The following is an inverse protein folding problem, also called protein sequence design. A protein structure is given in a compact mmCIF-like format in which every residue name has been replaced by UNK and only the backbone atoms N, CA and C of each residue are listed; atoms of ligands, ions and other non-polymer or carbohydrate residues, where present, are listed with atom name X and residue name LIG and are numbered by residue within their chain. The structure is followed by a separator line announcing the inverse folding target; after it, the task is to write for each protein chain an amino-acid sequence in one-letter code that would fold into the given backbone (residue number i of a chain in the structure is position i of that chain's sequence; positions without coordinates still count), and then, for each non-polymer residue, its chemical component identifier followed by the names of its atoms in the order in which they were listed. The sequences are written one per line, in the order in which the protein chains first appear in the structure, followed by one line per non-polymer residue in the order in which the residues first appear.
data_IF_539430046844
#
_entry.id   IF_539430046844
#
_cell.length_a   1.000
_cell.length_b   1.000
_cell.length_c   1.000
_cell.angle_alpha   90.00
_cell.angle_beta   90.00
_cell.angle_gamma   90.00
#
_symmetry.space_group_name_H-M   'P 1'
#
loop_
_entity.id
_entity.type
_entity.pdbx_description
1 polymer ?
#
# COMPACT_ATOMS: atom_id res chain seq x y z
N UNK A 1 -27.78 -11.52 -4.16
CA UNK A 1 -26.89 -10.84 -3.52
C UNK A 1 -27.16 -9.50 -3.44
N UNK A 2 -27.52 -8.63 -1.56
CA UNK A 2 -27.10 -7.58 -1.97
C UNK A 2 -26.05 -6.55 -2.54
N UNK A 3 -26.02 -5.37 -3.07
CA UNK A 3 -25.25 -4.45 -3.27
C UNK A 3 -24.04 -4.53 -2.44
N UNK A 4 -24.31 -3.96 -0.67
CA UNK A 4 -23.72 -3.86 0.15
C UNK A 4 -22.80 -5.19 -0.10
N UNK A 5 -23.35 -6.56 0.61
CA UNK A 5 -22.89 -7.65 0.55
C UNK A 5 -21.51 -7.80 -0.75
N UNK A 6 -22.17 -7.65 -1.64
CA UNK A 6 -21.11 -7.59 -2.84
C UNK A 6 -19.73 -6.57 -3.02
N UNK A 7 -20.12 -5.11 -2.42
CA UNK A 7 -18.92 -4.56 -2.55
C UNK A 7 -18.07 -4.96 -1.27
N UNK A 8 -18.84 -5.37 0.16
CA UNK A 8 -18.14 -5.56 1.04
C UNK A 8 -17.11 -6.88 0.77
N UNK A 9 -17.32 -7.86 0.32
CA UNK A 9 -16.94 -8.82 -0.13
C UNK A 9 -15.42 -8.88 -1.64
N UNK A 10 -15.71 -7.71 -2.54
CA UNK A 10 -14.82 -7.24 -3.14
C UNK A 10 -13.65 -6.27 -2.73
N UNK A 11 -13.83 -5.78 -1.60
CA UNK A 11 -13.09 -4.65 -0.69
C UNK A 11 -12.32 -5.78 -0.14
N UNK A 12 -12.79 -6.88 0.13
CA UNK A 12 -12.33 -7.85 1.36
C UNK A 12 -11.04 -8.36 0.12
N UNK A 13 -11.77 -8.79 -0.72
CA UNK A 13 -10.68 -9.56 -1.69
C UNK A 13 -9.48 -9.01 -2.25
N UNK A 14 -9.96 -7.26 -2.09
CA UNK A 14 -8.85 -6.87 -2.93
C UNK A 14 -7.94 -6.58 -1.64
N UNK A 15 -8.19 -6.30 -0.77
CA UNK A 15 -7.44 -6.33 0.72
C UNK A 15 -6.44 -7.14 1.10
N UNK A 16 -6.75 -8.69 0.74
CA UNK A 16 -6.18 -9.98 0.83
C UNK A 16 -5.65 -10.29 -0.44
N UNK A 17 -5.99 -9.80 -1.52
CA UNK A 17 -4.66 -9.55 -2.39
C UNK A 17 -3.66 -8.91 -2.50
N UNK A 18 -3.39 -7.81 -1.87
CA UNK A 18 -2.76 -6.89 -1.22
C UNK A 18 -1.70 -7.74 -0.06
N UNK A 19 -1.92 -8.20 0.80
CA UNK A 19 -1.77 -9.23 1.90
C UNK A 19 -0.75 -10.31 0.83
N UNK A 20 -1.73 -10.98 0.03
CA UNK A 20 -1.47 -12.33 -0.91
C UNK A 20 0.57 -11.92 -1.52
N UNK A 21 -0.25 -10.75 -2.09
CA UNK A 21 1.25 -10.16 -3.09
C UNK A 21 2.17 -10.11 -2.36
N UNK A 22 2.26 -9.08 -0.90
CA UNK A 22 3.46 -8.63 -0.14
C UNK A 22 3.86 -9.83 0.18
N UNK A 23 3.40 -11.44 0.86
CA UNK A 23 3.72 -12.27 0.65
C UNK A 23 4.36 -13.10 0.28
N UNK A 24 3.79 -12.96 -1.22
CA UNK A 24 4.79 -13.41 -2.60
C UNK A 24 5.95 -12.25 -2.82
N UNK A 25 6.13 -11.22 -2.83
CA UNK A 25 6.99 -10.58 -2.86
C UNK A 25 8.56 -10.71 -1.42
N UNK A 26 7.74 -10.88 -0.47
CA UNK A 26 8.68 -11.81 -0.21
C UNK A 26 9.02 -13.29 0.20
N UNK A 27 8.53 -13.81 -0.43
CA UNK A 27 9.03 -15.14 -1.07
C UNK A 27 9.56 -15.05 -2.22
N UNK A 28 9.44 -14.16 -2.93
CA UNK A 28 10.91 -13.65 -4.11
C UNK A 28 11.77 -13.21 -3.44
N UNK A 29 11.87 -12.62 -2.27
CA UNK A 29 12.95 -11.77 -1.79
C UNK A 29 14.10 -13.01 -1.33
N UNK A 30 13.44 -13.98 -0.45
CA UNK A 30 13.88 -14.92 0.75
C UNK A 30 14.05 -16.20 0.06
N UNK A 31 13.34 -16.43 -1.03
CA UNK A 31 13.89 -17.89 -1.29
C UNK A 31 13.97 -17.59 -2.99
N UNK A 32 13.41 -16.89 -3.42
CA UNK A 32 14.47 -16.62 -4.77
C UNK A 32 15.58 -15.44 -5.02
N UNK A 33 15.64 -15.17 -4.17
CA UNK A 33 17.37 -13.78 -4.14
C UNK A 33 16.84 -12.48 -4.77
N UNK A 34 15.42 -12.48 -5.18
CA UNK A 34 15.42 -11.07 -5.85
C UNK A 34 15.87 -10.28 -5.34
N UNK A 35 16.02 -9.03 -6.11
CA UNK A 35 16.38 -7.96 -5.26
C UNK A 35 14.83 -6.58 -5.71
N UNK A 36 14.69 -5.46 -4.90
CA UNK A 36 13.29 -4.67 -4.45
C UNK A 36 13.75 -4.21 -6.07
N UNK A 37 15.27 -3.18 -6.44
CA UNK A 37 15.94 -2.87 -7.33
C UNK A 37 15.50 -2.96 -8.74
N UNK A 38 15.15 -4.46 -9.15
CA UNK A 38 15.15 -4.97 -10.03
C UNK A 38 13.21 -5.54 -10.25
N UNK A 39 12.79 -5.80 -9.13
CA UNK A 39 11.40 -6.45 -9.45
C UNK A 39 10.24 -5.19 -9.20
N UNK A 40 10.17 -4.64 -8.56
CA UNK A 40 9.53 -3.41 -8.11
C UNK A 40 8.85 -2.09 -9.45
N UNK A 41 10.47 -1.98 -10.23
CA UNK A 41 10.77 -1.24 -11.49
C UNK A 41 9.95 -2.14 -12.59
N UNK A 42 10.08 -3.51 -13.05
CA UNK A 42 9.61 -4.58 -13.47
C UNK A 42 8.02 -5.21 -13.16
N UNK A 43 7.43 -4.54 -12.01
CA UNK A 43 6.03 -5.06 -11.31
C UNK A 43 5.23 -4.06 -11.93
N UNK A 44 5.56 -2.62 -11.72
CA UNK A 44 5.06 -1.65 -11.84
C UNK A 44 4.93 -1.11 -13.27
N UNK A 45 6.04 -0.90 -14.17
CA UNK A 45 5.85 -1.37 -15.57
C UNK A 45 5.01 -2.05 -16.44
N UNK A 46 5.21 -3.37 -16.07
CA UNK A 46 3.57 -4.28 -16.82
C UNK A 46 2.45 -4.08 -16.07
N UNK A 47 2.63 -3.58 -15.13
CA UNK A 47 0.48 -3.52 -14.43
C UNK A 47 0.84 -2.49 -14.39
N UNK A 48 1.13 -1.34 -14.76
CA UNK A 48 0.85 -0.06 -15.89
C UNK A 48 0.60 0.02 -16.95
N UNK A 49 0.74 -0.95 -17.35
CA UNK A 49 0.70 -1.22 -19.65
C UNK A 49 -0.24 -2.07 -19.32
N UNK A 50 -1.06 -3.17 -18.61
CA UNK A 50 -1.96 -3.95 -18.28
C UNK A 50 -3.11 -2.89 -17.70
N UNK A 51 -3.15 -2.01 -17.21
CA UNK A 51 -4.04 -0.66 -16.37
C UNK A 51 -4.46 -0.01 -17.85
N UNK A 52 -3.06 0.71 -18.25
CA UNK A 52 -3.31 1.50 -19.07
C UNK A 52 -4.21 0.89 -20.53
N UNK A 53 -3.88 -0.42 -20.94
CA UNK A 53 -4.46 -0.81 -22.17
C UNK A 53 -6.72 -0.87 -21.62
N UNK A 54 -6.28 -1.40 -20.24
CA UNK A 54 -7.83 -1.21 -19.77
C UNK A 54 -8.46 -0.29 -19.95
N UNK A 55 -8.10 1.01 -19.75
CA UNK A 55 -8.02 2.58 -19.35
C UNK A 55 -8.49 3.11 -20.93
N UNK A 56 -7.69 2.51 -21.61
CA UNK A 56 -7.96 2.57 -22.99
C UNK A 56 -8.82 2.22 -24.15
N UNK A 57 -9.42 1.08 -23.72
CA UNK A 57 -10.51 0.02 -23.85
C UNK A 57 -11.67 0.93 -23.30
N UNK A 58 -12.24 1.17 -22.43
CA UNK A 58 -12.88 1.54 -21.42
C UNK A 58 -13.29 3.48 -21.63
N UNK A 59 -12.04 3.97 -21.63
CA UNK A 59 -12.50 5.67 -21.77
C UNK A 59 -11.73 6.12 -23.03
N UNK A 60 -11.40 5.02 -23.96
CA UNK A 60 -11.35 5.82 -25.50
C UNK A 60 -9.81 6.90 -24.99
N UNK A 61 -9.80 7.97 -26.03
CA UNK A 61 -9.40 9.35 -26.09
C UNK A 61 -9.24 10.09 -24.84
N UNK A 62 -10.21 9.80 -23.84
CA UNK A 62 -10.29 10.87 -22.46
C UNK A 62 -9.21 9.92 -21.99
N UNK A 63 -8.89 8.91 -22.01
CA UNK A 63 -7.37 8.70 -21.22
C UNK A 63 -6.59 10.18 -21.20
N UNK A 64 -5.99 10.59 -22.34
CA UNK A 64 -5.20 11.86 -22.22
C UNK A 64 -5.44 12.96 -21.39
N UNK A 65 -6.49 12.93 -21.17
CA UNK A 65 -7.28 13.93 -20.05
C UNK A 65 -6.15 15.03 -18.96
N UNK A 66 -5.35 13.62 -18.06
CA UNK A 66 -4.58 14.32 -17.37
C UNK A 66 -2.99 14.95 -17.77
N UNK A 67 -3.02 14.61 -19.22
CA UNK A 67 -1.79 15.27 -19.37
C UNK A 67 -1.94 16.41 -20.77
N UNK A 68 -3.45 16.66 -20.62
CA UNK A 68 -3.42 18.02 -21.96
C UNK A 68 -3.82 19.37 -20.71
N UNK A 69 -3.57 19.16 -19.67
CA UNK A 69 -2.98 20.54 -18.68
C UNK A 69 -2.34 20.26 -18.03
N UNK A 70 -1.33 21.75 -18.18
CA UNK A 70 -0.09 21.17 -17.59
C UNK A 70 -0.21 21.62 -15.64
N UNK A 71 -1.22 22.04 -15.41
CA UNK A 71 -1.30 21.88 -13.84
C UNK A 71 -1.76 20.55 -13.49
N UNK A 72 -2.74 19.70 -14.18
CA UNK A 72 -2.81 18.38 -13.75
C UNK A 72 -1.95 17.57 -13.87
N UNK A 73 -1.18 17.46 -14.86
CA UNK A 73 0.13 17.22 -15.35
C UNK A 73 1.18 17.10 -13.87
N UNK A 74 1.62 18.14 -13.69
CA UNK A 74 2.46 18.32 -12.69
C UNK A 74 1.53 17.59 -11.44
N UNK A 75 0.57 17.73 -10.74
CA UNK A 75 -0.07 17.10 -9.90
C UNK A 75 -0.33 15.64 -10.36
N UNK A 76 -0.09 14.92 -11.28
CA UNK A 76 0.48 13.59 -12.11
C UNK A 76 1.30 13.32 -11.22
N UNK A 77 2.27 14.08 -11.60
CA UNK A 77 3.94 14.02 -11.15
C UNK A 77 4.06 13.61 -9.70
N UNK A 78 3.96 14.37 -8.88
CA UNK A 78 3.96 14.41 -7.35
C UNK A 78 2.63 13.27 -6.86
N UNK A 79 1.46 12.95 -7.56
CA UNK A 79 0.46 11.68 -7.56
C UNK A 79 1.62 10.46 -7.34
N UNK A 80 1.57 10.54 -8.68
CA UNK A 80 2.37 9.25 -9.40
C UNK A 80 3.28 8.86 -8.90
N UNK A 81 4.81 9.58 -8.76
CA UNK A 81 6.04 9.52 -8.76
C UNK A 81 6.06 9.25 -7.22
N UNK A 82 6.21 10.37 -6.67
CA UNK A 82 6.40 11.08 -5.15
C UNK A 82 5.52 9.86 -4.09
N UNK A 83 3.64 10.12 -4.80
CA UNK A 83 3.14 9.18 -3.98
C UNK A 83 2.78 7.37 -4.37
N UNK A 84 2.22 7.45 -5.45
CA UNK A 84 2.00 6.25 -5.62
C UNK A 84 3.31 4.83 -5.79
N UNK A 85 4.16 5.35 -6.61
CA UNK A 85 5.40 4.85 -7.18
C UNK A 85 6.53 4.69 -6.19
N UNK A 86 7.13 5.45 -5.48
CA UNK A 86 7.98 5.74 -4.16
C UNK A 86 7.28 4.78 -3.16
N UNK A 87 5.60 4.83 -2.65
CA UNK A 87 5.40 4.07 -1.82
C UNK A 87 5.33 2.48 -2.11
N UNK A 88 4.94 1.77 -3.64
CA UNK A 88 5.34 0.78 -3.60
C UNK A 88 6.95 0.27 -3.86
N UNK A 89 7.56 0.72 -3.46
CA UNK A 89 9.38 0.90 -4.16
C UNK A 89 9.58 0.55 -2.58
N UNK A 90 9.22 1.80 -1.79
CA UNK A 90 9.78 1.64 0.18
C UNK A 90 8.98 0.82 0.53
N UNK A 91 7.67 0.27 0.14
CA UNK A 91 6.79 -1.07 0.79
C UNK A 91 7.76 -1.71 0.76
N UNK A 92 8.29 -2.41 -0.76
CA UNK A 92 8.81 -3.78 -1.58
C UNK A 92 10.23 -4.01 -0.55
N UNK A 93 11.00 -2.50 -0.04
CA UNK A 93 12.04 -2.23 0.13
C UNK A 93 12.31 -2.32 1.71
N UNK A 94 10.96 -2.57 2.31
CA UNK A 94 10.87 -2.91 3.98
C UNK A 94 10.24 -4.23 3.82
N UNK A 95 9.60 -4.50 3.32
CA UNK A 95 9.57 -6.41 2.48
C UNK A 95 11.02 -7.11 2.96
N UNK A 96 11.69 -6.31 1.73
CA UNK A 96 12.98 -6.85 1.86
C UNK A 96 13.89 -7.14 2.38
N UNK A 97 14.29 -6.01 3.70
CA UNK A 97 14.45 -5.62 4.65
C UNK A 97 14.35 -6.17 5.89
N UNK A 98 12.62 -6.81 5.82
CA UNK A 98 12.55 -7.14 7.17
C UNK A 98 11.11 -8.71 6.80
N UNK A 99 9.73 -8.20 6.35
CA UNK A 99 8.89 -8.99 6.70
C UNK A 99 7.23 -8.44 5.68
N UNK A 100 6.85 -9.39 5.02
CA UNK A 100 5.47 -8.71 4.54
C UNK A 100 4.77 -8.11 5.68
N UNK A 101 4.61 -8.49 6.86
CA UNK A 101 3.69 -8.14 7.84
C UNK A 101 4.57 -6.97 8.45
N UNK A 102 5.72 -6.81 8.47
CA UNK A 102 6.37 -5.52 8.74
C UNK A 102 6.08 -3.98 7.66
N UNK A 103 6.26 -4.90 6.74
CA UNK A 103 6.11 -3.62 5.59
C UNK A 103 4.62 -3.11 5.61
N UNK A 104 3.76 -3.74 5.96
CA UNK A 104 2.34 -3.68 5.94
C UNK A 104 1.68 -2.52 6.93
N UNK A 105 2.26 -3.07 8.17
CA UNK A 105 1.83 -2.67 9.47
C UNK A 105 2.43 -0.94 9.50
N UNK A 106 3.54 -1.11 8.91
CA UNK A 106 4.83 0.52 8.84
C UNK A 106 4.10 1.25 8.38
N UNK A 107 3.48 0.63 7.08
CA UNK A 107 2.31 1.42 6.07
C UNK A 107 1.09 1.73 6.34
N UNK A 108 0.34 1.01 7.24
CA UNK A 108 -0.40 1.30 7.90
C UNK A 108 -0.47 2.46 9.00
N UNK A 109 0.50 3.22 8.79
CA UNK A 109 0.57 4.18 9.75
C UNK A 109 0.51 6.24 8.86
N UNK A 110 -0.09 5.22 7.85
CA UNK A 110 -0.19 6.80 6.80
C UNK A 110 -1.62 7.33 6.87
N UNK A 111 -3.08 6.32 8.03
CA UNK A 111 -3.90 7.08 8.67
C UNK A 111 -3.71 8.35 9.80
N UNK A 112 -2.32 8.50 10.58
CA UNK A 112 -1.53 9.06 11.37
C UNK A 112 -1.21 10.53 10.24
N UNK A 113 -0.61 10.17 9.58
CA UNK A 113 0.00 11.17 8.63
C UNK A 113 -0.96 11.81 8.02
N UNK A 114 -2.49 11.47 7.46
CA UNK A 114 -3.18 12.02 7.08
C UNK A 114 -3.99 12.53 8.02
N UNK A 115 -4.20 12.31 8.96
CA UNK A 115 -5.02 12.81 9.95
C UNK A 115 -4.00 14.36 10.21
N UNK A 116 -2.71 14.49 10.70
CA UNK A 116 -1.65 15.16 10.56
C UNK A 116 -1.99 16.48 9.69
N UNK A 117 -1.90 15.62 8.37
CA UNK A 117 -2.29 16.95 7.11
C UNK A 117 -3.82 17.61 6.82
N UNK A 118 -5.06 16.29 7.77
CA UNK A 118 -6.35 17.17 7.78
C UNK A 118 -6.06 18.48 8.93
N UNK A 119 -5.62 18.28 9.75
CA UNK A 119 -5.88 19.40 11.00
C UNK A 119 -4.97 20.82 10.79
N UNK A 120 -4.20 20.78 10.09
CA UNK A 120 -3.15 21.56 9.45
C UNK A 120 -3.66 22.30 8.40
N UNK A 121 -4.86 21.56 7.60
CA UNK A 121 -5.71 22.32 6.43
C UNK A 121 -7.05 22.64 6.78
N UNK A 122 -7.63 21.96 7.96
CA UNK A 122 -8.28 22.56 8.73
C UNK A 122 -8.23 23.65 9.74
N UNK A 123 -7.41 23.84 9.79
CA UNK A 123 -6.47 25.07 11.17
C UNK A 123 -7.26 24.06 12.73
N UNK A 124 -7.44 22.82 12.50
CA UNK A 124 -8.19 22.31 14.03
C UNK A 124 -6.78 21.90 14.93
N UNK A 125 -7.15 21.88 15.92
CA UNK A 125 -6.69 20.62 17.18
C UNK A 125 -6.80 19.62 16.75
N UNK A 126 -6.18 18.41 17.00
CA UNK A 126 -6.60 16.74 17.19
C UNK A 126 -7.32 16.69 18.28
N UNK A 127 -8.36 16.28 17.88
CA UNK A 127 -9.17 15.30 18.99
C UNK A 127 -8.40 14.22 19.94
N UNK A 128 -9.39 13.95 21.11
CA UNK A 128 -8.83 13.40 21.99
C UNK A 128 -8.72 11.79 21.55
N UNK A 129 -9.38 11.60 21.29
CA UNK A 129 -9.56 10.04 20.38
C UNK A 129 -8.31 9.80 19.19
N UNK A 130 -8.34 11.04 18.54
CA UNK A 130 -6.92 10.93 17.59
C UNK A 130 -5.75 10.80 17.99
N UNK A 131 -5.44 11.52 19.48
CA UNK A 131 -4.19 11.48 20.06
C UNK A 131 -4.40 10.19 20.42
N UNK A 132 -5.40 9.67 21.08
CA UNK A 132 -5.46 8.10 21.47
C UNK A 132 -4.45 7.07 20.48
N UNK A 133 -5.32 7.54 19.50
CA UNK A 133 -4.98 6.62 18.18
C UNK A 133 -3.52 6.52 17.96
N UNK A 134 -3.00 8.16 17.71
CA UNK A 134 -1.63 8.20 17.61
C UNK A 134 -0.68 7.52 18.43
N UNK A 135 -0.95 7.36 19.79
CA UNK A 135 -0.11 6.54 21.33
C UNK A 135 -0.27 5.13 20.59
N UNK A 136 -1.58 4.90 20.62
CA UNK A 136 -1.75 3.31 20.35
C UNK A 136 -0.88 3.08 18.83
N UNK A 137 -0.57 3.97 18.06
CA UNK A 137 -0.06 3.57 16.69
C UNK A 137 2.15 3.32 16.72
N UNK A 138 1.96 4.23 17.59
CA UNK A 138 3.33 4.11 18.40
C UNK A 138 3.90 3.19 19.12
N UNK A 139 3.20 2.50 20.16
CA UNK A 139 3.65 1.90 21.27
C UNK A 139 3.07 0.55 20.19
N UNK A 140 2.20 0.25 19.39
CA UNK A 140 2.44 -0.79 18.53
C UNK A 140 3.15 -1.28 17.57
N UNK A 141 3.31 -0.09 17.20
CA UNK A 141 4.63 -0.08 15.90
C UNK A 141 5.95 -0.83 16.81
N UNK A 142 6.04 0.08 17.97
CA UNK A 142 7.66 -0.48 19.12
C UNK A 142 6.90 -1.69 19.62
N UNK A 143 6.57 -1.93 20.18
CA UNK A 143 6.01 -3.85 20.09
C UNK A 143 6.08 -4.86 19.14
N UNK A 144 6.10 -4.63 17.53
CA UNK A 144 6.10 -5.37 16.78
C UNK A 144 7.37 -5.25 16.65
N UNK A 145 8.30 -4.21 16.51
CA UNK A 145 9.50 -3.60 15.97
C UNK A 145 10.55 -4.98 17.41
N UNK A 146 10.17 -4.72 18.23
CA UNK A 146 11.21 -5.46 19.55
C UNK A 146 10.75 -6.28 20.05
N UNK A 147 9.63 -6.99 19.54
CA UNK A 147 9.15 -8.21 20.17
C UNK A 147 8.93 -8.36 21.67
N UNK A 148 8.71 -7.19 22.17
CA UNK A 148 8.62 -6.66 23.63
C UNK A 148 10.48 -6.64 24.41
N UNK A 149 11.39 -6.86 24.09
CA UNK A 149 12.90 -6.57 24.57
C UNK A 149 13.69 -5.66 23.35
N UNK A 150 13.79 -4.35 24.20
CA UNK A 150 14.29 -3.30 23.40
C UNK A 150 15.51 -3.81 22.87
N UNK A 151 16.53 -5.07 23.59
CA UNK A 151 17.42 -5.08 23.46
C UNK A 151 17.82 -6.11 22.25
N UNK A 152 16.64 -6.53 21.57
CA UNK A 152 16.58 -7.22 20.56
C UNK A 152 15.92 -7.00 19.09
N UNK A 153 16.44 -5.23 18.95
CA UNK A 153 15.71 -4.78 17.94
C UNK A 153 15.88 -5.72 16.61
N UNK A 154 14.91 -6.39 16.19
CA UNK A 154 15.01 -7.12 15.26
C UNK A 154 15.08 -6.36 13.75
N UNK A 155 14.65 -5.73 13.59
CA UNK A 155 14.03 -4.85 12.83
C UNK A 155 15.18 -3.82 11.82
N UNK A 156 15.88 -3.72 10.63
CA UNK A 156 16.84 -2.76 10.71
C UNK A 156 16.17 -1.09 10.39
N UNK A 157 17.20 -0.42 10.69
CA UNK A 157 16.47 1.06 10.82
C UNK A 157 16.57 1.62 9.22
N UNK A 158 17.40 0.73 8.11
CA UNK A 158 16.60 0.90 6.96
C UNK A 158 15.17 0.51 6.71
N UNK A 159 14.92 -0.80 7.18
CA UNK A 159 13.42 -1.15 7.31
C UNK A 159 12.52 -0.13 7.45
N UNK A 160 12.62 0.14 9.50
CA UNK A 160 11.63 1.12 9.70
C UNK A 160 11.41 2.51 8.44
N UNK A 161 12.62 2.71 8.84
CA UNK A 161 12.54 4.03 7.80
C UNK A 161 12.01 4.19 6.23
N UNK A 162 12.45 2.83 5.54
CA UNK A 162 11.38 2.24 4.34
C UNK A 162 10.19 2.43 4.21
N UNK A 163 9.62 1.42 5.58
CA UNK A 163 8.13 1.65 5.69
C UNK A 163 6.89 2.68 5.79
N UNK A 164 7.89 3.37 7.26
CA UNK A 164 7.69 5.12 7.51
C UNK A 164 7.07 5.85 5.65
N UNK A 165 8.25 5.30 4.98
CA UNK A 165 8.74 7.00 3.76
C UNK A 165 7.06 5.96 3.31
N UNK A 166 7.13 4.63 3.11
CA UNK A 166 5.81 4.29 2.79
C UNK A 166 4.59 5.17 2.65
N UNK A 167 4.47 4.89 4.14
CA UNK A 167 3.15 5.21 4.80
C UNK A 167 2.57 6.98 4.53
N UNK A 168 4.10 7.68 4.77
CA UNK A 168 4.00 9.24 3.72
C UNK A 168 3.79 9.01 2.65
N UNK A 169 4.26 8.37 1.59
CA UNK A 169 3.81 8.15 0.23
C UNK A 169 2.35 8.23 0.09
N UNK A 170 1.69 7.19 0.98
CA UNK A 170 0.14 7.06 0.94
C UNK A 170 -0.04 8.13 1.24
N UNK A 171 -0.10 9.05 1.91
CA UNK A 171 -1.04 10.52 2.56
C UNK A 171 -0.51 11.07 1.52
N UNK A 172 0.49 11.22 1.15
CA UNK A 172 0.50 12.42 -0.48
C UNK A 172 -0.28 11.80 -1.47
N UNK A 173 -0.70 10.74 -1.83
CA UNK A 173 -1.55 10.42 -2.98
C UNK A 173 -3.07 10.11 -2.49
N UNK A 174 -3.31 9.94 -1.00
CA UNK A 174 -4.74 10.30 -0.60
C UNK A 174 -4.63 11.50 -0.58
N UNK A 175 -3.83 12.68 -0.29
CA UNK A 175 -4.12 14.01 -0.18
C UNK A 175 -4.46 14.71 -1.54
N UNK A 176 -4.53 14.19 -2.89
CA UNK A 176 -4.88 14.53 -3.85
C UNK A 176 -5.95 14.74 -4.19
N UNK A 177 -6.86 15.10 -3.62
CA UNK A 177 -8.25 15.13 -3.95
C UNK A 177 -8.90 15.82 -5.27
N UNK A 178 -7.98 17.15 -5.77
CA UNK A 178 -8.46 17.39 -6.97
C UNK A 178 -8.46 16.57 -8.42
N UNK A 179 -6.99 15.89 -7.99
CA UNK A 179 -6.58 15.25 -8.94
C UNK A 179 -7.66 13.79 -9.15
N UNK A 180 -7.61 12.93 -8.14
CA UNK A 180 -8.90 11.65 -7.97
C UNK A 180 -10.29 11.86 -8.09
N UNK A 181 -10.87 13.11 -7.88
CA UNK A 181 -12.19 13.53 -8.25
C UNK A 181 -12.79 14.05 -9.34
N UNK A 182 -11.30 14.19 -10.78
CA UNK A 182 -11.53 14.64 -11.71
C UNK A 182 -11.17 13.20 -12.94
N UNK A 183 -10.69 12.63 -12.08
CA UNK A 183 -10.23 11.41 -13.38
C UNK A 183 -10.00 10.22 -12.25
N UNK A 184 -10.60 9.12 -13.38
CA UNK A 184 -10.65 7.49 -12.72
C UNK A 184 -9.11 7.24 -12.07
N UNK A 185 -9.37 6.80 -10.92
CA UNK A 185 -8.25 6.10 -10.08
C UNK A 185 -7.53 4.86 -10.94
N UNK A 186 -8.29 4.70 -11.75
CA UNK A 186 -7.74 2.89 -12.59
C UNK A 186 -6.66 3.65 -13.52
N UNK A 187 -6.95 4.96 -13.90
CA UNK A 187 -6.51 5.59 -14.92
C UNK A 187 -4.90 6.75 -14.43
N UNK A 188 -5.29 6.83 -12.80
CA UNK A 188 -4.19 7.75 -12.20
C UNK A 188 -3.02 6.66 -12.06
N UNK A 189 -3.48 5.41 -11.55
CA UNK A 189 -2.86 4.29 -11.36
C UNK A 189 -2.11 4.04 -12.46
N UNK A 190 -2.19 3.87 -13.47
CA UNK A 190 -1.79 3.07 -14.82
C UNK A 190 -0.60 4.30 -15.49
N UNK A 191 -0.82 5.47 -15.11
CA UNK A 191 0.25 6.40 -15.60
C UNK A 191 1.35 6.39 -14.44
N UNK A 192 0.78 6.48 -13.00
CA UNK A 192 2.08 6.17 -12.10
C UNK A 192 2.97 5.16 -12.08
N UNK A 193 2.67 3.97 -12.67
CA UNK A 193 2.97 2.32 -12.43
C UNK A 193 3.61 2.51 -13.62
N UNK A 194 3.41 3.14 -15.09
CA UNK A 194 4.20 3.10 -16.06
C UNK A 194 5.16 4.05 -15.80
N UNK A 195 4.90 5.35 -15.27
CA UNK A 195 6.17 6.41 -14.72
C UNK A 195 7.01 5.65 -13.57
N UNK A 196 6.44 4.88 -12.50
CA UNK A 196 7.17 4.17 -11.08
C UNK A 196 8.60 3.61 -12.06
N UNK A 197 7.85 2.20 -13.16
CA UNK A 197 8.60 1.63 -13.74
C UNK A 197 9.59 1.90 -14.76
N UNK A 198 9.83 3.21 -15.09
CA UNK A 198 10.34 3.62 -16.31
C UNK A 198 11.32 4.65 -15.65
N UNK A 199 10.50 5.07 -14.40
CA UNK A 199 11.82 5.98 -13.75
C UNK A 199 12.88 5.25 -12.39
N UNK A 200 12.58 4.61 -11.87
CA UNK A 200 12.92 3.67 -10.93
C UNK A 200 13.89 2.77 -12.12
N UNK A 201 13.51 1.88 -12.95
CA UNK A 201 14.50 1.86 -13.74
C UNK A 201 15.54 2.08 -14.45
N UNK A 202 15.37 3.85 -14.50
CA UNK A 202 16.86 4.57 -14.74
C UNK A 202 17.62 4.39 -14.12
N UNK A 203 16.52 4.92 -12.64
CA UNK A 203 17.57 5.12 -11.29
C UNK A 203 18.35 4.38 -10.59
N UNK A 204 18.06 3.01 -10.68
CA UNK A 204 19.02 1.87 -10.35
C UNK A 204 19.63 1.17 -11.35
N UNK A 205 18.99 1.41 -12.21
CA UNK A 205 20.06 1.14 -13.43
C UNK A 205 19.72 -0.94 -13.63
N UNK A 206 18.38 -1.07 -13.57
CA UNK A 206 17.39 -2.29 -13.27
C UNK A 206 18.31 -3.23 -14.17
N UNK A 207 18.50 -2.85 -15.19
CA UNK A 207 19.04 -3.75 -16.69
C UNK A 207 20.56 -4.10 -15.98
N UNK A 208 21.24 -3.67 -15.25
CA UNK A 208 22.74 -4.15 -14.68
C UNK A 208 22.54 -4.97 -13.66
N UNK A 209 21.37 -5.35 -13.06
CA UNK A 209 20.97 -6.45 -12.33
C UNK A 209 20.86 -7.90 -12.96
N UNK A 210 22.16 -8.56 -12.82
CA UNK A 210 21.87 -9.71 -13.36
C UNK A 210 21.12 -10.63 -12.73
N UNK A 211 19.57 -11.13 -13.12
CA UNK A 211 19.07 -11.87 -12.63
C UNK A 211 18.32 -12.76 -13.86
N UNK A 212 17.97 -13.82 -13.69
CA UNK A 212 17.38 -14.86 -14.38
C UNK A 212 16.66 -15.26 -13.73
N UNK A 213 14.95 -15.38 -13.82
CA UNK A 213 14.14 -15.98 -12.79
C UNK A 213 13.83 -17.01 -13.13
N UNK A 214 13.96 -18.47 -12.27
CA UNK A 214 13.27 -19.09 -12.64
C UNK A 214 11.64 -19.66 -12.55
N UNK A 215 11.37 -21.10 -13.23
CA UNK A 215 9.80 -21.16 -13.08
C UNK A 215 8.94 -20.34 -11.90
N UNK A 216 9.25 -20.92 -10.74
CA UNK A 216 8.85 -20.20 -9.51
C UNK A 216 9.10 -18.77 -9.47
N UNK A 217 10.01 -18.24 -9.83
CA UNK A 217 10.17 -16.80 -9.91
C UNK A 217 9.40 -15.90 -10.66
N UNK A 218 9.37 -16.90 -11.94
CA UNK A 218 8.37 -16.21 -13.11
C UNK A 218 6.56 -16.12 -12.52
N UNK A 219 6.63 -17.20 -12.07
CA UNK A 219 5.50 -17.32 -11.11
C UNK A 219 5.04 -16.15 -10.33
N UNK A 220 6.13 -16.31 -9.79
CA UNK A 220 5.95 -15.18 -8.60
C UNK A 220 5.78 -13.70 -9.07
N UNK A 221 6.66 -13.25 -10.27
CA UNK A 221 6.21 -12.02 -10.68
C UNK A 221 4.91 -11.75 -10.81
N UNK A 222 4.46 -12.74 -12.31
CA UNK A 222 3.22 -12.78 -12.66
C UNK A 222 2.05 -12.55 -11.94
N UNK A 223 2.40 -13.47 -10.16
CA UNK A 223 1.39 -13.25 -9.41
C UNK A 223 1.23 -11.93 -8.47
N UNK A 224 2.30 -11.24 -8.02
CA UNK A 224 2.14 -9.92 -8.06
C UNK A 224 2.14 -8.94 -8.84
N UNK A 225 2.59 -9.20 -10.26
CA UNK A 225 1.77 -7.90 -11.30
C UNK A 225 0.45 -8.48 -11.27
N UNK A 226 -0.39 -9.24 -11.68
CA UNK A 226 -1.44 -9.48 -12.03
C UNK A 226 -2.74 -9.54 -9.63
N UNK A 227 -2.42 -10.19 -9.54
CA UNK A 227 -2.88 -9.90 -8.27
C UNK A 227 -2.94 -9.09 -7.37
N UNK A 228 -1.70 -8.59 -7.08
CA UNK A 228 -1.24 -7.52 -6.21
C UNK A 228 -1.56 -6.34 -7.02
N UNK A 229 -1.19 -6.13 -8.06
CA UNK A 229 -1.36 -4.71 -8.93
C UNK A 229 -2.58 -4.73 -9.66
N UNK A 230 -3.00 -5.60 -10.46
CA UNK A 230 -4.93 -5.80 -11.19
C UNK A 230 -5.56 -5.79 -10.43
N UNK A 231 -5.97 -7.26 -10.01
CA UNK A 231 -6.65 -7.54 -9.81
C UNK A 231 -7.29 -6.98 -7.93
N UNK A 232 -6.11 -6.87 -7.29
CA UNK A 232 -6.52 -6.02 -5.99
C UNK A 232 -6.98 -4.76 -5.77
N UNK A 233 -6.66 -3.96 -6.70
CA UNK A 233 -7.09 -2.63 -7.13
C UNK A 233 -8.37 -2.25 -7.88
N UNK A 234 -8.65 -3.38 -9.09
CA UNK A 234 -10.20 -3.57 -9.87
C UNK A 234 -11.27 -3.87 -8.52
N UNK A 235 -10.68 -4.94 -7.93
CA UNK A 235 -11.76 -5.31 -6.69
C UNK A 235 -12.34 -4.45 -5.56
N UNK A 236 -11.18 -3.78 -5.20
CA UNK A 236 -11.44 -3.00 -4.41
C UNK A 236 -12.33 -1.47 -5.00
N UNK A 237 -11.65 -0.84 -5.95
CA UNK A 237 -12.43 -0.07 -6.24
C UNK A 237 -13.69 0.02 -6.72
N UNK A 238 -13.74 -1.29 -7.15
CA UNK A 238 -15.50 -2.07 -7.52
C UNK A 238 -16.13 -1.82 -6.55
N UNK A 239 -15.25 -2.64 -4.96
CA UNK A 239 -16.14 -2.68 -3.64
C UNK A 239 -16.72 -1.27 -3.62
N UNK A 240 -15.26 -0.70 -3.56
CA UNK A 240 -15.78 1.03 -2.92
C UNK A 240 -16.88 1.53 -3.74
N UNK A 241 -17.10 1.27 -4.59
CA UNK A 241 -18.15 2.26 -5.73
C UNK A 241 -19.47 1.66 -5.43
N UNK A 242 -19.88 0.29 -4.31
CA UNK A 242 -20.97 -0.18 -3.88
C UNK A 242 -21.67 0.35 -2.36
N UNK A 243 -19.98 0.47 -1.51
CA UNK A 243 -20.44 0.60 -0.52
C UNK A 243 -19.78 1.97 0.33
N UNK A 244 -18.94 2.73 -0.47
CA UNK A 244 -18.83 4.27 -0.53
C UNK A 244 -17.47 3.96 0.23
N UNK A 245 -15.99 4.80 0.24
CA UNK A 245 -15.02 4.32 0.61
C UNK A 245 -14.38 4.58 2.27
N UNK A 246 -15.62 5.18 3.37
CA UNK A 246 -15.45 5.05 4.10
C UNK A 246 -15.81 3.44 4.67
N UNK A 247 -16.69 2.78 4.40
CA UNK A 247 -16.49 1.20 4.82
C UNK A 247 -15.55 1.18 4.07
N UNK A 248 -14.85 1.03 2.58
CA UNK A 248 -13.93 0.28 1.78
C UNK A 248 -12.54 0.15 2.66
N UNK A 249 -12.65 1.11 3.53
CA UNK A 249 -11.06 1.25 4.13
C UNK A 249 -10.91 0.34 5.48
N UNK A 250 -11.85 0.02 5.50
CA UNK A 250 -12.43 -1.26 6.57
C UNK A 250 -11.73 -2.66 6.29
N UNK A 251 -11.97 -2.65 5.00
CA UNK A 251 -11.75 -3.95 4.34
C UNK A 251 -10.69 -4.22 4.07
N UNK A 252 -9.58 -3.18 3.77
CA UNK A 252 -8.28 -2.81 3.51
C UNK A 252 -7.11 -3.29 4.52
N UNK A 253 -8.51 -3.45 6.02
CA UNK A 253 -7.30 -3.67 6.92
C UNK A 253 -7.12 -5.57 6.70
N UNK A 254 -7.74 -6.23 6.04
CA UNK A 254 -7.23 -7.18 5.97
C UNK A 254 -5.79 -7.90 5.04
N UNK A 255 -5.72 -6.77 4.43
CA UNK A 255 -4.05 -6.50 3.97
C UNK A 255 -3.13 -7.24 5.55
N UNK A 256 -2.67 -6.45 6.24
CA UNK A 256 -1.73 -6.78 7.48
C UNK A 256 -2.35 -8.22 8.04
N UNK A 257 -3.78 -8.74 8.30
CA UNK A 257 -3.78 -9.68 8.67
C UNK A 257 -3.64 -10.78 7.72
N UNK A 258 -3.96 -10.83 6.44
CA UNK A 258 -3.25 -11.56 5.48
C UNK A 258 -1.98 -12.49 5.54
N UNK A 259 -1.24 -11.08 5.61
CA UNK A 259 0.51 -10.75 5.45
C UNK A 259 0.87 -11.64 6.53
N UNK A 260 0.20 -11.18 8.15
CA UNK A 260 0.76 -12.32 9.14
C UNK A 260 0.41 -13.30 9.41
N UNK A 261 -0.80 -13.63 8.95
CA UNK A 261 -1.22 -15.35 9.15
C UNK A 261 -0.24 -16.00 7.85
N UNK A 262 0.88 -15.14 6.54
CA UNK A 262 1.09 -16.25 6.10
C UNK A 262 2.43 -16.19 6.34
N UNK A 263 2.75 -15.01 6.96
CA UNK A 263 4.15 -15.05 7.74
C UNK A 263 4.49 -16.06 8.98
N UNK A 264 3.49 -16.31 9.79
CA UNK A 264 3.61 -17.42 10.55
C UNK A 264 3.49 -18.78 10.31
N UNK A 265 2.70 -18.78 9.19
CA UNK A 265 2.15 -20.28 8.81
C UNK A 265 2.95 -20.93 7.45
N UNK A 266 3.79 -19.76 6.73
CA UNK A 266 3.96 -20.26 5.04
C UNK A 266 5.55 -20.09 5.86
N UNK A 267 6.06 -18.66 6.17
CA UNK A 267 8.11 -18.67 6.35
C UNK A 267 7.92 -18.58 7.70
N UNK A 268 7.30 -19.73 8.36
CA UNK A 268 7.60 -20.01 10.42
C UNK A 268 8.04 -19.38 11.36
N UNK A 269 7.31 -17.66 11.14
CA UNK A 269 7.74 -16.83 11.55
C UNK A 269 7.37 -17.00 13.51
N UNK A 270 8.02 -17.19 14.25
CA UNK A 270 7.67 -17.11 16.01
C UNK A 270 6.52 -15.82 16.15
N UNK A 271 5.82 -16.21 16.26
CA UNK A 271 4.76 -15.19 17.00
C UNK A 271 5.06 -14.92 18.20
N UNK A 272 5.21 -13.98 18.72
CA UNK A 272 5.06 -14.01 20.32
C UNK A 272 3.72 -12.94 20.60
N UNK A 273 3.82 -13.26 22.14
CA UNK A 273 2.11 -12.27 22.23
C UNK A 273 2.48 -11.22 22.39
N UNK A 274 3.37 -10.44 22.70
CA UNK A 274 4.20 -8.89 22.12
C UNK A 274 3.80 -8.29 20.39
N UNK A 275 3.49 -9.43 19.78
CA UNK A 275 3.16 -8.89 18.62
C UNK A 275 1.60 -9.35 18.13
N UNK A 276 0.54 -9.88 19.25
CA UNK A 276 -0.29 -10.01 19.23
C UNK A 276 -1.13 -8.83 19.51
N UNK A 277 -0.69 -8.37 20.74
CA UNK A 277 -0.90 -7.18 21.71
C UNK A 277 -0.51 -6.00 20.40
N UNK A 278 0.87 -5.77 19.85
CA UNK A 278 1.23 -4.91 18.81
C UNK A 278 0.35 -4.78 17.59
N UNK A 279 -0.24 -5.92 16.95
CA UNK A 279 -1.56 -5.73 16.20
C UNK A 279 -2.84 -5.37 16.73
N UNK A 280 -2.91 -6.16 17.52
CA UNK A 280 -4.42 -5.72 18.48
C UNK A 280 -4.89 -3.54 18.43
N UNK A 281 -3.66 -3.45 19.29
CA UNK A 281 -3.70 -2.06 19.18
C UNK A 281 -3.72 -1.16 17.61
N UNK A 282 -2.73 -1.31 16.63
CA UNK A 282 -2.86 -1.02 15.67
C UNK A 282 -4.07 -1.13 15.22
N UNK A 283 -4.83 -2.00 15.07
CA UNK A 283 -6.41 -2.28 15.02
C UNK A 283 -7.48 -1.37 15.21
N UNK A 284 -6.84 -1.23 16.81
CA UNK A 284 -7.85 0.00 17.45
C UNK A 284 -7.33 0.97 17.10
N UNK A 285 -6.21 1.42 16.95
CA UNK A 285 -5.94 3.02 16.08
C UNK A 285 -6.44 3.23 14.68
N UNK A 286 -6.49 2.22 13.77
CA UNK A 286 -7.31 2.31 12.56
C UNK A 286 -8.93 2.26 12.74
N UNK A 287 -9.64 1.42 13.79
CA UNK A 287 -10.71 1.57 14.13
C UNK A 287 -11.05 3.30 14.76
N UNK A 288 -10.42 3.79 15.50
CA UNK A 288 -10.61 5.00 16.04
C UNK A 288 -10.40 6.13 15.58
N UNK A 289 -9.87 6.03 13.89
CA UNK A 289 -9.50 7.11 13.14
C UNK A 289 -10.45 6.81 11.91
N UNK A 290 -10.92 5.33 11.87
CA UNK A 290 -11.69 5.67 10.55
C UNK A 290 -13.34 5.75 11.19
N UNK A 291 -13.56 6.23 12.21
CA UNK A 291 -14.59 6.39 12.81
C UNK A 291 -14.94 7.93 13.00
N UNK A 292 -15.56 8.59 11.81
CA UNK A 292 -15.80 9.29 12.16
C UNK A 292 -17.16 9.92 12.67
N UNK A 293 -17.07 10.84 13.20
CA UNK A 293 -18.05 11.36 14.18
C UNK A 293 -18.80 12.09 13.16
N UNK A 294 -19.96 11.59 12.71
CA UNK A 294 -21.22 12.51 12.29
C UNK A 294 -21.22 13.86 13.39
N UNK A 295 -21.18 14.83 11.74
CA UNK A 295 -20.94 16.62 12.97
C UNK A 295 -22.48 16.41 13.95
N UNK A 296 -22.51 16.19 15.01
CA UNK A 296 -23.79 16.87 15.97
C UNK A 296 -24.29 18.16 15.21
N UNK A 297 -25.66 17.89 14.89
CA UNK A 297 -26.05 19.26 14.21
C UNK A 297 -26.60 19.62 15.40
#
# INVERSE_FOLDING_TARGET
MNKGTAGALLCAAGGMCWGLSGSMGQYLFTRQGMDSRWLVPLRLGLAGVILFIYCLVRYGRKVAGPLSNRADFLRLIVYGLLGVSTCQFAYFLCIQLSSAAMGTILQDLSPVFILMVTCIREHRKPLIKEVIAILLAFAGVLLLATHGSIENLLISMPAIIAGVASAVCVMIYNCSDRLISKYPVALLQAYSFIAGGIVYSLIFRSWTIHYVPNAAGIFGIVFVVIVGNVLAFTLYIRGVSYIGPDRGILYGFLEPVTAAVITVTVFHAKATVFDLVGFAMIFIMLLLISRRDEPVE
#
